data_IF_510293369921
#
_entry.id   IF_510293369921
#
_cell.length_a   1.000
_cell.length_b   1.000
_cell.length_c   1.000
_cell.angle_alpha   90.00
_cell.angle_beta   90.00
_cell.angle_gamma   90.00
#
_symmetry.space_group_name_H-M   'P 1'
#
loop_
_entity.id
_entity.type
_entity.pdbx_description
1 polymer ?
#
# COMPACT_ATOMS: atom_id res chain seq x y z
N UNK A 1 14.63 2.52 2.54
CA UNK A 1 14.75 2.56 4.04
C UNK A 1 14.77 4.17 3.98
N UNK A 2 13.93 5.06 5.09
CA UNK A 2 14.40 5.92 5.50
C UNK A 2 15.45 6.25 6.20
N UNK A 3 16.20 7.12 6.48
CA UNK A 3 17.36 7.75 7.66
C UNK A 3 16.10 8.05 8.61
N UNK A 4 16.95 7.75 9.79
CA UNK A 4 16.61 8.61 11.21
C UNK A 4 16.08 9.88 11.21
N UNK A 5 16.70 10.48 10.23
CA UNK A 5 16.30 12.76 10.32
C UNK A 5 15.57 12.32 9.38
N UNK A 6 15.25 12.24 8.11
CA UNK A 6 13.62 11.85 7.35
C UNK A 6 12.68 11.52 8.09
N UNK A 7 12.97 10.27 8.80
CA UNK A 7 11.47 10.42 10.14
C UNK A 7 11.67 11.45 10.83
N UNK A 8 12.16 11.95 11.41
CA UNK A 8 11.88 13.28 12.43
C UNK A 8 11.49 14.05 11.91
N UNK A 9 11.85 14.50 10.70
CA UNK A 9 11.62 15.57 9.81
C UNK A 9 10.14 15.25 9.41
N UNK A 10 10.02 14.32 8.87
CA UNK A 10 8.26 13.72 8.64
C UNK A 10 7.40 13.99 10.19
N UNK A 11 7.73 13.79 10.91
CA UNK A 11 7.43 13.66 12.39
C UNK A 11 6.90 15.02 12.62
N UNK A 12 8.11 15.44 13.08
CA UNK A 12 7.56 17.35 12.61
C UNK A 12 6.79 17.86 12.36
N UNK A 13 6.93 17.77 10.51
CA UNK A 13 6.42 18.24 9.83
C UNK A 13 4.56 17.87 9.83
N UNK A 14 4.39 16.77 10.50
CA UNK A 14 2.92 16.36 10.77
C UNK A 14 2.58 16.72 12.39
N UNK A 15 3.25 17.49 12.93
CA UNK A 15 2.86 18.23 14.45
C UNK A 15 2.89 17.15 15.22
N UNK A 16 3.07 15.62 14.91
CA UNK A 16 2.31 14.39 15.79
C UNK A 16 3.41 14.77 17.20
N UNK A 17 2.27 14.92 18.16
CA UNK A 17 2.61 15.41 20.06
C UNK A 17 2.69 13.35 20.26
N UNK A 18 2.07 12.62 19.95
CA UNK A 18 1.80 11.29 20.16
C UNK A 18 2.52 10.23 19.16
N UNK A 19 3.74 9.16 19.46
CA UNK A 19 4.31 8.61 18.26
C UNK A 19 3.89 7.01 18.55
N UNK A 20 3.54 5.93 17.52
CA UNK A 20 3.79 4.84 18.41
C UNK A 20 4.78 3.91 17.37
N UNK A 21 5.63 2.92 18.21
CA UNK A 21 6.70 2.66 18.24
C UNK A 21 7.18 1.31 18.34
N UNK A 22 7.85 0.42 17.41
CA UNK A 22 8.27 -0.70 18.16
C UNK A 22 9.05 -0.53 19.36
N UNK A 23 8.62 -1.39 20.41
CA UNK A 23 9.26 -1.62 21.58
C UNK A 23 11.24 -1.72 21.73
N UNK A 24 11.53 -2.61 20.58
CA UNK A 24 12.50 -2.10 20.02
C UNK A 24 13.59 -1.57 19.84
N UNK A 25 12.60 0.03 19.24
CA UNK A 25 13.11 1.21 18.80
C UNK A 25 14.63 1.49 19.86
N UNK A 26 16.01 1.86 19.34
CA UNK A 26 16.67 2.31 19.87
C UNK A 26 16.60 3.45 20.92
N UNK A 27 17.01 3.60 21.80
CA UNK A 27 16.35 4.92 22.62
C UNK A 27 17.04 6.18 22.76
N UNK A 28 18.62 5.79 21.47
CA UNK A 28 18.85 7.04 20.81
C UNK A 28 18.47 7.40 20.05
N UNK A 29 17.51 7.05 19.13
CA UNK A 29 16.32 7.40 17.88
C UNK A 29 14.97 7.93 18.54
N UNK A 30 14.69 7.64 19.60
CA UNK A 30 13.34 8.17 20.80
C UNK A 30 13.71 9.36 21.47
N UNK A 31 15.24 9.95 21.88
CA UNK A 31 15.56 10.91 22.04
C UNK A 31 15.32 12.55 21.36
N UNK A 32 15.85 11.76 19.61
CA UNK A 32 15.12 12.78 18.04
C UNK A 32 14.45 12.88 17.89
N UNK A 33 13.54 12.03 18.28
CA UNK A 33 11.99 12.59 18.05
C UNK A 33 11.88 13.74 18.77
N UNK A 34 11.68 13.42 20.48
CA UNK A 34 11.38 14.40 21.36
C UNK A 34 12.33 15.65 21.29
N UNK A 35 13.25 15.97 21.11
CA UNK A 35 13.79 16.97 20.95
C UNK A 35 13.91 17.66 19.99
N UNK A 36 13.70 16.77 18.22
CA UNK A 36 13.86 17.67 16.79
C UNK A 36 12.34 17.52 16.84
N UNK A 37 11.68 16.69 16.73
CA UNK A 37 10.29 17.04 16.61
C UNK A 37 8.91 17.40 17.80
N UNK A 38 9.53 17.64 19.01
CA UNK A 38 8.27 17.94 19.91
C UNK A 38 7.37 16.85 20.28
N UNK A 39 8.04 15.91 20.05
CA UNK A 39 7.06 14.51 20.73
C UNK A 39 7.36 14.46 22.55
N UNK A 40 5.86 14.32 22.19
CA UNK A 40 5.31 14.56 23.86
C UNK A 40 5.16 12.62 24.67
N UNK A 41 4.82 12.06 23.68
CA UNK A 41 4.88 10.89 24.71
C UNK A 41 4.56 9.68 23.28
N UNK A 42 5.58 8.66 23.70
CA UNK A 42 5.72 7.66 22.80
C UNK A 42 5.37 6.18 23.34
N UNK A 43 4.32 5.76 22.84
CA UNK A 43 3.78 4.54 22.55
C UNK A 43 4.56 3.57 22.26
N UNK A 44 4.92 2.36 23.56
CA UNK A 44 5.70 1.88 22.50
C UNK A 44 4.98 -0.24 22.35
N UNK A 45 4.92 -0.55 20.92
CA UNK A 45 4.53 -1.50 20.98
C UNK A 45 5.35 -3.11 20.90
N UNK A 46 5.08 -3.79 21.57
CA UNK A 46 5.32 -5.16 20.99
C UNK A 46 5.38 -5.77 19.83
N UNK A 47 5.87 -6.72 18.87
CA UNK A 47 5.07 -7.85 18.15
C UNK A 47 4.66 -9.07 18.50
N UNK A 48 5.11 -8.97 20.01
CA UNK A 48 4.37 -9.79 20.91
C UNK A 48 2.73 -9.42 21.20
N UNK A 49 2.07 -8.40 20.94
CA UNK A 49 0.54 -8.08 21.64
C UNK A 49 0.07 -8.75 20.18
N UNK A 50 0.34 -8.49 19.09
CA UNK A 50 -0.13 -9.33 17.88
C UNK A 50 -0.83 -10.35 17.73
N UNK A 51 0.39 -11.02 18.62
CA UNK A 51 -0.26 -12.73 18.32
C UNK A 51 0.44 -13.37 19.96
N UNK A 52 -0.21 -14.52 20.35
CA UNK A 52 0.12 -15.17 21.48
C UNK A 52 1.66 -15.77 21.46
N UNK A 53 2.68 -15.72 21.83
CA UNK A 53 3.98 -15.88 21.40
C UNK A 53 4.07 -17.49 21.66
N UNK A 54 3.77 -17.76 22.77
CA UNK A 54 3.83 -19.00 22.47
C UNK A 54 2.82 -20.41 21.34
N UNK A 55 2.47 -19.13 20.30
CA UNK A 55 1.78 -19.92 19.25
C UNK A 55 2.01 -19.53 17.91
N UNK A 56 3.27 -18.74 18.06
CA UNK A 56 4.19 -18.36 16.89
C UNK A 56 5.04 -19.77 16.35
N UNK A 57 5.09 -19.89 15.48
CA UNK A 57 6.28 -20.44 14.72
C UNK A 57 7.97 -19.94 15.50
N UNK A 58 8.87 -21.14 15.66
CA UNK A 58 10.16 -20.71 16.33
C UNK A 58 10.75 -19.50 15.31
N UNK A 59 10.90 -19.71 14.15
CA UNK A 59 11.45 -19.31 13.64
C UNK A 59 11.25 -17.64 13.41
N UNK A 60 9.91 -17.04 13.52
CA UNK A 60 9.40 -15.91 13.82
C UNK A 60 9.78 -15.40 14.97
N UNK A 61 9.63 -16.04 15.75
CA UNK A 61 10.28 -15.66 17.50
C UNK A 61 11.44 -15.27 17.23
N UNK A 62 12.94 -15.89 16.90
CA UNK A 62 13.61 -15.81 16.48
C UNK A 62 14.34 -14.20 16.19
N UNK A 63 13.46 -14.40 14.68
CA UNK A 63 14.03 -13.12 13.56
C UNK A 63 13.12 -11.61 14.93
N UNK A 64 12.02 -12.11 15.32
CA UNK A 64 11.21 -10.71 16.13
C UNK A 64 12.98 -10.79 17.27
N UNK A 65 13.16 -11.54 17.94
CA UNK A 65 13.75 -11.29 19.00
C UNK A 65 15.09 -10.56 18.72
N UNK A 66 15.71 -11.05 16.87
CA UNK A 66 16.99 -10.71 16.87
C UNK A 66 17.01 -8.77 17.06
N UNK A 67 15.85 -8.65 16.78
CA UNK A 67 15.92 -6.59 16.86
C UNK A 67 16.17 -6.37 17.88
N UNK A 68 15.80 -7.03 19.10
CA UNK A 68 16.17 -6.60 20.30
C UNK A 68 17.84 -6.30 20.77
N UNK A 69 18.33 -5.76 20.21
CA UNK A 69 19.69 -5.43 20.78
C UNK A 69 20.17 -4.41 21.51
N UNK A 70 19.23 -3.67 21.86
CA UNK A 70 19.37 -2.48 22.75
C UNK A 70 18.61 -2.56 23.97
N UNK A 71 17.51 -4.15 24.13
CA UNK A 71 16.74 -4.38 25.44
C UNK A 71 15.05 -3.37 24.96
N UNK A 72 14.43 -3.77 25.61
CA UNK A 72 12.94 -3.31 25.58
C UNK A 72 13.50 -1.58 26.13
N UNK A 73 12.45 -0.78 25.10
CA UNK A 73 12.43 0.79 25.01
C UNK A 73 11.52 0.84 26.29
N UNK A 74 12.04 2.05 27.00
CA UNK A 74 11.44 2.49 28.68
C UNK A 74 12.06 4.15 28.52
N UNK A 75 11.36 4.60 29.76
CA UNK A 75 12.32 5.55 29.79
C UNK A 75 11.39 6.98 30.30
N UNK A 76 11.54 7.96 30.39
CA UNK A 76 10.48 9.10 30.36
C UNK A 76 9.57 9.45 29.48
N UNK A 77 8.65 9.29 29.38
CA UNK A 77 7.90 10.05 28.03
C UNK A 77 7.00 8.31 27.29
N UNK A 78 8.12 7.51 27.75
CA UNK A 78 7.29 6.57 26.78
C UNK A 78 6.93 5.59 27.76
N UNK A 79 5.45 4.71 27.30
CA UNK A 79 4.46 4.70 27.61
C UNK A 79 4.24 3.30 26.64
N UNK A 80 3.80 2.04 27.47
CA UNK A 80 3.45 0.67 27.32
C UNK A 80 2.28 0.39 26.61
N UNK A 81 2.22 -0.23 25.62
CA UNK A 81 0.71 0.08 24.87
C UNK A 81 -0.16 -0.92 26.18
N UNK A 82 0.13 -1.34 27.02
CA UNK A 82 -0.94 -1.92 28.01
C UNK A 82 -1.05 -0.08 29.09
N UNK A 83 -0.40 0.10 29.46
CA UNK A 83 -0.34 1.22 30.53
C UNK A 83 -1.40 2.28 29.47
N UNK A 84 -1.69 2.48 28.10
CA UNK A 84 -2.10 3.47 27.38
C UNK A 84 -3.27 2.87 26.90
N UNK A 85 -3.49 1.05 26.95
CA UNK A 85 -5.17 0.83 27.10
C UNK A 85 -5.70 0.96 28.51
N UNK A 86 -4.88 1.19 29.89
CA UNK A 86 -5.62 1.66 31.31
C UNK A 86 -5.90 2.66 30.79
N UNK A 87 -5.57 3.79 30.52
CA UNK A 87 -5.90 5.34 30.51
C UNK A 87 -7.33 5.11 29.61
N UNK A 88 -7.20 4.84 28.97
CA UNK A 88 -8.60 4.47 28.18
C UNK A 88 -9.75 3.69 28.48
N UNK A 89 -9.23 3.18 29.58
CA UNK A 89 -10.53 2.09 30.51
C UNK A 89 -10.98 3.35 31.48
N UNK A 90 -9.99 3.88 31.73
CA UNK A 90 -10.17 5.17 32.75
C UNK A 90 -10.86 6.49 32.29
N UNK A 91 -11.39 6.38 30.65
CA UNK A 91 -11.92 7.57 30.14
C UNK A 91 -13.42 7.52 30.35
N UNK A 92 -13.76 8.53 30.85
CA UNK A 92 -15.69 8.69 31.40
C UNK A 92 -16.08 9.00 30.34
N UNK A 93 -15.68 10.19 29.35
CA UNK A 93 -16.21 10.63 28.74
C UNK A 93 -16.30 10.03 27.08
N UNK A 94 -17.51 10.35 26.54
CA UNK A 94 -18.05 10.49 25.66
C UNK A 94 -16.99 10.47 24.44
N UNK A 95 -16.50 9.60 23.59
CA UNK A 95 -15.55 9.90 22.30
C UNK A 95 -16.87 10.56 21.41
N UNK A 96 -16.82 11.46 20.93
CA UNK A 96 -17.58 12.05 19.85
C UNK A 96 -16.73 12.39 18.64
N UNK A 97 -16.92 11.24 17.22
CA UNK A 97 -16.44 10.93 16.73
C UNK A 97 -17.18 11.78 15.49
N UNK A 98 -16.46 13.03 14.95
CA UNK A 98 -16.89 13.86 13.84
C UNK A 98 -16.91 13.19 12.65
N UNK A 99 -18.63 12.79 12.20
CA UNK A 99 -19.11 12.32 11.30
C UNK A 99 -18.92 12.84 9.96
N UNK A 100 -17.78 13.76 9.57
CA UNK A 100 -17.61 14.82 8.37
C UNK A 100 -16.98 13.73 7.29
N UNK A 101 -17.05 12.48 6.80
CA UNK A 101 -16.56 12.14 5.69
C UNK A 101 -14.95 12.29 4.98
N UNK A 102 -15.46 13.59 4.98
CA UNK A 102 -14.39 14.42 4.31
C UNK A 102 -13.38 14.92 4.99
N UNK A 103 -13.00 14.92 6.14
CA UNK A 103 -12.08 15.22 7.17
C UNK A 103 -10.97 14.55 6.87
N UNK A 104 -9.97 15.00 6.92
CA UNK A 104 -8.36 14.46 6.71
C UNK A 104 -8.55 13.28 7.79
N UNK A 105 -8.10 12.22 6.90
CA UNK A 105 -8.14 10.58 8.36
C UNK A 105 -6.64 10.21 8.03
N UNK A 106 -5.53 10.09 6.73
CA UNK A 106 -4.75 9.90 6.34
C UNK A 106 -3.74 10.62 5.80
N UNK A 107 -2.25 10.42 6.16
CA UNK A 107 -1.82 11.34 5.61
C UNK A 107 -0.48 10.13 5.29
N UNK A 108 -0.35 10.16 3.22
CA UNK A 108 0.79 9.37 3.84
C UNK A 108 2.17 10.04 2.81
N UNK A 109 3.48 9.63 2.60
CA UNK A 109 4.60 10.58 1.99
C UNK A 109 4.61 9.92 0.66
N UNK A 110 4.85 10.51 -0.62
CA UNK A 110 5.18 9.89 -1.74
C UNK A 110 6.66 9.85 -1.34
N UNK A 111 7.13 9.24 -2.67
CA UNK A 111 8.52 8.83 -2.37
C UNK A 111 9.73 10.01 -3.30
N UNK A 112 9.01 11.05 -3.72
CA UNK A 112 9.46 12.35 -4.30
C UNK A 112 9.91 12.03 -5.62
N UNK A 113 9.80 11.47 -6.35
CA UNK A 113 10.11 11.08 -7.80
C UNK A 113 10.48 12.50 -8.06
N UNK A 114 10.22 13.78 -7.81
CA UNK A 114 10.96 15.47 -8.43
C UNK A 114 11.71 16.20 -7.07
N UNK A 115 12.46 14.85 -6.04
CA UNK A 115 13.06 15.23 -5.22
C UNK A 115 12.73 15.97 -3.68
N UNK A 116 11.64 16.28 -3.73
CA UNK A 116 11.11 16.73 -1.97
C UNK A 116 10.14 15.93 -2.11
N UNK A 117 9.64 14.91 -0.83
CA UNK A 117 8.54 14.28 -0.64
C UNK A 117 7.45 15.36 -0.24
N UNK A 118 6.00 14.95 -0.67
CA UNK A 118 5.17 15.27 -0.11
C UNK A 118 4.10 14.77 0.80
N UNK A 119 3.46 15.20 1.85
CA UNK A 119 2.15 14.39 2.58
C UNK A 119 1.08 14.81 1.53
N UNK A 120 0.50 13.22 1.01
CA UNK A 120 -0.57 13.25 0.52
C UNK A 120 -1.73 12.70 1.25
N UNK A 121 -2.71 13.67 1.34
CA UNK A 121 -4.23 13.94 2.69
C UNK A 121 -5.05 13.30 1.84
N UNK A 122 -5.35 12.23 2.76
CA UNK A 122 -7.16 11.50 2.59
C UNK A 122 -8.17 11.46 3.30
N UNK A 123 -9.14 11.33 3.13
CA UNK A 123 -10.25 11.71 3.95
C UNK A 123 -10.83 10.33 3.98
N UNK A 124 -11.80 9.92 4.62
CA UNK A 124 -12.52 8.41 5.18
C UNK A 124 -13.29 7.82 4.04
N UNK A 125 -13.63 8.98 3.62
CA UNK A 125 -14.73 9.09 2.14
C UNK A 125 -13.35 8.42 0.95
N UNK A 126 -12.45 8.61 0.41
CA UNK A 126 -11.56 8.69 0.01
C UNK A 126 -11.22 6.88 0.00
N UNK A 127 -10.82 6.84 1.34
CA UNK A 127 -10.04 5.46 1.44
C UNK A 127 -11.60 4.20 1.51
N UNK A 128 -12.41 4.76 2.09
CA UNK A 128 -14.04 3.62 2.01
C UNK A 128 -14.43 3.55 -0.04
N UNK A 129 -14.04 4.86 -0.58
CA UNK A 129 -13.80 4.68 -1.97
C UNK A 129 -13.49 3.68 -2.76
N UNK A 130 -12.17 2.99 -2.51
CA UNK A 130 -11.43 2.35 -3.02
C UNK A 130 -11.56 0.87 -2.46
N UNK A 131 -11.79 0.98 -1.05
CA UNK A 131 -12.32 -0.36 -0.67
C UNK A 131 -13.71 -0.96 -1.24
N UNK A 132 -14.39 -0.18 -1.16
CA UNK A 132 -16.07 -0.68 -2.26
C UNK A 132 -15.55 -1.25 -3.87
N UNK A 133 -14.72 -0.31 -4.36
CA UNK A 133 -14.28 -0.37 -5.75
C UNK A 133 -13.37 -2.10 -5.89
N UNK A 134 -12.82 -1.74 -4.90
CA UNK A 134 -11.99 -3.65 -5.06
C UNK A 134 -12.57 -4.68 -4.90
N UNK A 135 -13.59 -4.20 -3.52
CA UNK A 135 -14.50 -5.42 -2.72
C UNK A 135 -15.27 -5.85 -3.53
N UNK A 136 -15.47 -5.53 -4.96
CA UNK A 136 -16.16 -6.14 -6.09
C UNK A 136 -15.61 -7.15 -6.69
N UNK A 137 -14.14 -7.17 -6.53
CA UNK A 137 -13.68 -8.52 -6.80
C UNK A 137 -13.26 -9.32 -5.83
N UNK A 138 -13.92 -9.16 -4.56
CA UNK A 138 -14.18 -10.14 -3.61
C UNK A 138 -14.59 -11.31 -4.20
N UNK A 139 -14.27 -12.65 -3.17
CA UNK A 139 -15.38 -13.77 -3.18
C UNK A 139 -16.77 -14.02 -3.13
N UNK A 140 -16.70 -14.41 -3.98
CA UNK A 140 -18.24 -14.89 -4.27
C UNK A 140 -18.44 -16.58 -3.16
N UNK A 141 -19.38 -16.51 -2.17
CA UNK A 141 -19.75 -17.17 -1.34
C UNK A 141 -19.47 -17.88 0.17
N UNK A 142 -19.24 -18.66 0.35
CA UNK A 142 -18.48 -19.08 1.99
C UNK A 142 -16.69 -19.01 1.76
N UNK A 143 -16.39 -19.22 0.60
CA UNK A 143 -15.08 -19.17 0.17
C UNK A 143 -14.27 -17.79 0.84
N UNK A 144 -12.97 -18.14 2.12
CA UNK A 144 -12.35 -17.17 2.12
C UNK A 144 -10.79 -17.20 2.13
N UNK A 145 -10.61 -16.39 0.67
CA UNK A 145 -9.04 -16.65 0.29
C UNK A 145 -8.24 -15.85 1.19
N UNK A 146 -7.22 -16.54 1.27
CA UNK A 146 -5.76 -16.06 2.18
C UNK A 146 -4.85 -15.14 1.44
N UNK A 147 -5.52 -14.08 1.97
CA UNK A 147 -4.08 -12.89 1.39
C UNK A 147 -2.72 -12.88 2.17
N UNK A 148 -1.94 -13.07 1.27
CA UNK A 148 -0.30 -12.85 1.75
C UNK A 148 0.13 -11.44 1.58
N UNK A 149 0.62 -10.50 3.01
CA UNK A 149 1.10 -9.23 3.30
C UNK A 149 2.61 -9.62 3.88
N UNK A 150 3.56 -9.65 2.76
CA UNK A 150 5.27 -9.54 3.14
C UNK A 150 5.37 -8.51 2.84
N UNK A 151 6.85 -7.93 3.80
CA UNK A 151 7.67 -7.21 3.54
C UNK A 151 7.19 -5.75 2.54
N UNK A 152 6.31 -5.49 2.92
CA UNK A 152 5.58 -4.40 2.08
C UNK A 152 5.03 -3.20 3.04
N UNK A 153 5.43 -2.00 3.12
CA UNK A 153 5.82 -0.96 4.03
C UNK A 153 4.60 -0.41 4.43
N UNK A 154 3.82 -0.54 5.53
CA UNK A 154 2.27 -0.07 5.90
C UNK A 154 2.66 1.65 5.76
N UNK A 155 3.51 2.35 5.53
CA UNK A 155 3.42 3.76 5.36
C UNK A 155 3.10 4.00 3.73
N UNK A 156 2.93 3.41 3.08
CA UNK A 156 2.23 3.41 1.40
C UNK A 156 0.44 3.30 1.42
N UNK A 157 0.21 4.36 0.94
CA UNK A 157 -1.37 4.45 0.83
C UNK A 157 -1.61 2.89 0.01
N UNK A 158 -1.38 2.45 -0.67
CA UNK A 158 -1.64 0.98 -1.59
C UNK A 158 -1.49 -0.10 -0.74
N UNK A 159 -0.61 -0.45 0.20
CA UNK A 159 -0.68 -1.38 1.39
C UNK A 159 -1.79 -1.11 2.50
N UNK A 160 -1.55 -0.15 2.63
CA UNK A 160 -2.76 -0.02 4.01
C UNK A 160 -4.38 -0.11 3.28
N UNK A 161 -4.61 0.50 1.86
CA UNK A 161 -6.21 0.35 1.30
C UNK A 161 -6.09 -0.87 0.93
N UNK A 162 -5.44 -1.16 -0.08
CA UNK A 162 -5.36 -2.18 -1.20
C UNK A 162 -4.96 -3.19 -0.38
N UNK A 163 -4.09 -3.95 0.72
CA UNK A 163 -3.68 -5.07 0.51
C UNK A 163 -3.83 -5.26 2.29
N UNK A 164 -4.35 -4.17 2.98
CA UNK A 164 -4.79 -4.44 4.62
C UNK A 164 -6.36 -4.32 4.45
N UNK A 165 -7.05 -3.06 4.57
CA UNK A 165 -8.53 -2.65 4.67
C UNK A 165 -9.03 -3.13 3.69
N UNK A 166 -8.81 -3.64 2.28
CA UNK A 166 -9.43 -4.30 1.40
C UNK A 166 -9.43 -6.05 1.83
N UNK A 167 -8.64 -6.60 1.85
CA UNK A 167 -8.79 -7.70 2.73
C UNK A 167 -9.64 -8.26 3.95
N UNK A 168 -9.55 -7.23 5.14
CA UNK A 168 -10.41 -7.18 6.24
C UNK A 168 -11.88 -7.21 5.65
N UNK A 169 -12.59 -5.75 4.84
CA UNK A 169 -13.34 -5.27 4.66
C UNK A 169 -13.89 -6.21 3.24
N UNK A 170 -13.58 -7.62 2.76
CA UNK A 170 -14.28 -8.17 1.80
C UNK A 170 -14.09 -9.63 2.41
N UNK A 171 -14.11 -9.94 3.67
CA UNK A 171 -13.97 -11.12 4.14
C UNK A 171 -12.93 -12.44 4.09
N UNK A 172 -11.84 -11.82 3.67
CA UNK A 172 -10.36 -12.52 3.20
C UNK A 172 -9.62 -13.16 4.55
N UNK A 173 -9.10 -13.81 4.58
CA UNK A 173 -8.10 -14.06 5.51
C UNK A 173 -6.86 -13.72 5.60
N UNK A 174 -6.46 -12.24 5.96
CA UNK A 174 -5.21 -11.53 6.13
C UNK A 174 -3.93 -12.52 6.82
N UNK A 175 -3.10 -12.46 6.26
CA UNK A 175 -1.54 -12.98 6.29
C UNK A 175 -0.14 -12.21 6.68
N UNK A 176 -0.42 -11.36 7.69
CA UNK A 176 0.56 -10.07 7.71
C UNK A 176 2.06 -10.74 8.26
N UNK A 177 2.81 -10.62 7.78
CA UNK A 177 4.51 -10.79 7.84
C UNK A 177 5.29 -9.74 7.24
N UNK A 178 5.28 -8.69 8.27
CA UNK A 178 6.02 -7.64 7.55
C UNK A 178 7.29 -7.79 8.11
N UNK A 179 8.06 -8.72 9.00
CA UNK A 179 9.29 -9.20 9.05
C UNK A 179 10.21 -10.05 8.25
N UNK A 180 8.84 -10.92 7.54
CA UNK A 180 9.59 -11.77 6.46
C UNK A 180 10.90 -11.50 5.46
N UNK A 181 12.18 -11.70 5.90
CA UNK A 181 13.33 -11.31 4.76
C UNK A 181 12.68 -11.87 3.64
N UNK A 182 13.33 -11.11 2.52
CA UNK A 182 12.77 -10.40 1.22
C UNK A 182 13.58 -12.14 0.62
N UNK A 183 14.74 -12.60 1.16
CA UNK A 183 15.40 -13.62 0.36
C UNK A 183 14.69 -14.65 1.04
N UNK A 184 13.91 -14.98 2.01
CA UNK A 184 12.78 -16.08 1.89
C UNK A 184 11.34 -16.04 1.93
N UNK A 185 11.07 -15.29 0.59
CA UNK A 185 10.00 -14.74 -0.26
C UNK A 185 9.28 -16.45 -0.57
N UNK A 186 9.75 -17.44 -0.84
CA UNK A 186 9.70 -18.73 -1.18
C UNK A 186 9.53 -19.63 -0.25
N UNK A 187 10.18 -19.38 0.76
CA UNK A 187 9.76 -20.81 2.06
C UNK A 187 7.84 -20.14 2.74
N UNK A 188 7.26 -18.65 2.39
CA UNK A 188 6.70 -18.23 2.91
C UNK A 188 5.45 -17.89 2.38
N UNK A 189 5.90 -18.52 0.74
CA UNK A 189 4.41 -18.81 -0.60
C UNK A 189 4.41 -20.43 0.35
N UNK A 190 5.64 -21.02 0.39
CA UNK A 190 5.68 -22.55 0.10
C UNK A 190 4.77 -22.62 1.61
N UNK A 191 4.95 -22.21 2.50
CA UNK A 191 4.51 -22.32 4.42
C UNK A 191 2.86 -21.38 3.88
N UNK A 192 2.40 -20.65 3.38
CA UNK A 192 1.51 -19.81 3.84
C UNK A 192 0.47 -19.92 2.66
N UNK A 193 0.96 -20.99 1.32
CA UNK A 193 0.04 -21.39 0.37
C UNK A 193 -1.07 -20.37 -0.48
N UNK A 194 -0.62 -18.89 -0.22
CA UNK A 194 -1.71 -17.90 -0.34
C UNK A 194 -2.45 -17.77 -1.30
N UNK A 195 -4.16 -17.60 -1.23
CA UNK A 195 -4.85 -17.47 -2.54
C UNK A 195 -4.60 -16.53 -3.18
N UNK A 196 -4.44 -15.07 -2.51
CA UNK A 196 -4.04 -13.64 -3.44
C UNK A 196 -2.69 -13.60 -2.69
N UNK A 197 -1.41 -12.56 -3.52
CA UNK A 197 -0.42 -12.27 -2.88
C UNK A 197 -0.02 -10.80 -3.86
N UNK A 198 0.03 -9.80 -3.29
CA UNK A 198 0.32 -8.53 -3.80
C UNK A 198 1.61 -8.83 -3.94
N UNK A 199 2.59 -8.18 -4.80
CA UNK A 199 3.92 -8.69 -5.19
C UNK A 199 4.48 -7.20 -5.84
N UNK A 200 5.91 -7.20 -5.87
CA UNK A 200 6.63 -6.18 -6.56
C UNK A 200 7.42 -7.01 -7.77
N UNK A 201 7.83 -6.24 -8.62
CA UNK A 201 8.74 -6.89 -9.77
C UNK A 201 9.61 -8.04 -9.43
N UNK A 202 10.60 -7.40 -8.47
CA UNK A 202 11.56 -7.81 -7.39
C UNK A 202 11.08 -9.02 -7.01
N UNK A 203 10.24 -9.02 -6.22
CA UNK A 203 9.92 -10.53 -5.71
C UNK A 203 9.91 -11.78 -6.37
N UNK A 204 8.49 -11.13 -7.62
CA UNK A 204 9.04 -12.77 -8.32
C UNK A 204 10.01 -12.87 -8.98
N UNK A 205 10.94 -11.97 -9.43
CA UNK A 205 12.05 -12.37 -9.58
C UNK A 205 13.28 -13.35 -8.67
N UNK A 206 12.69 -12.88 -7.02
CA UNK A 206 13.28 -13.65 -6.28
C UNK A 206 13.35 -15.26 -5.98
N UNK A 207 11.91 -15.17 -6.68
CA UNK A 207 10.92 -16.57 -6.56
C UNK A 207 11.43 -17.21 -7.75
N UNK A 208 11.62 -16.39 -8.79
CA UNK A 208 12.31 -17.34 -10.02
C UNK A 208 13.55 -17.94 -10.00
N UNK A 209 14.39 -17.36 -9.32
CA UNK A 209 15.95 -17.78 -9.26
C UNK A 209 16.38 -18.40 -7.40
N UNK A 210 14.67 -18.39 -7.01
CA UNK A 210 15.02 -19.64 -5.93
C UNK A 210 15.47 -21.40 -5.99
N UNK A 211 16.49 -21.63 -5.51
CA UNK A 211 16.65 -23.01 -5.91
C UNK A 211 16.17 -24.17 -4.75
N UNK A 212 15.14 -23.42 -3.90
CA UNK A 212 14.50 -24.24 -2.77
C UNK A 212 13.16 -24.42 -2.92
N UNK A 213 12.66 -23.99 -4.53
CA UNK A 213 11.23 -23.88 -4.70
C UNK A 213 11.52 -25.72 -5.84
N UNK A 214 10.60 -26.72 -5.52
CA UNK A 214 10.76 -27.64 -5.84
C UNK A 214 9.89 -27.60 -7.18
N UNK A 215 11.13 -28.58 -8.41
CA UNK A 215 10.57 -28.29 -9.88
C UNK A 215 9.32 -28.78 -9.59
N UNK A 216 8.45 -29.44 -8.92
CA UNK A 216 7.26 -30.19 -9.25
C UNK A 216 6.14 -29.27 -8.18
N UNK A 217 6.64 -28.44 -7.59
CA UNK A 217 5.82 -27.92 -6.64
C UNK A 217 4.84 -27.03 -7.15
N UNK A 218 3.36 -27.37 -6.51
CA UNK A 218 2.03 -26.79 -7.20
C UNK A 218 1.90 -25.73 -6.56
N UNK A 219 1.83 -24.86 -7.43
CA UNK A 219 1.17 -23.35 -6.96
C UNK A 219 -0.57 -23.09 -7.41
N UNK A 220 -1.17 -24.22 -7.74
CA UNK A 220 -2.44 -23.86 -8.15
C UNK A 220 -2.91 -23.18 -7.08
N UNK A 221 -3.29 -22.80 -5.72
CA UNK A 221 -3.31 -22.61 -4.51
C UNK A 221 -3.50 -21.26 -4.86
N UNK A 222 -2.44 -20.34 -5.67
CA UNK A 222 -2.79 -19.30 -6.22
C UNK A 222 -3.36 -18.74 -7.12
N UNK A 223 -4.48 -18.09 -7.09
CA UNK A 223 -5.44 -17.85 -7.76
C UNK A 223 -5.46 -15.76 -8.54
N UNK A 224 -4.89 -15.02 -7.65
CA UNK A 224 -3.96 -14.01 -7.93
C UNK A 224 -3.00 -13.52 -7.91
N UNK A 225 -2.19 -13.06 -8.51
CA UNK A 225 -1.25 -12.48 -8.50
C UNK A 225 -0.72 -11.20 -8.83
N UNK A 226 -0.88 -9.93 -8.36
CA UNK A 226 -1.41 -8.78 -8.42
C UNK A 226 0.23 -8.20 -8.53
N UNK A 227 0.37 -7.13 -9.35
CA UNK A 227 2.28 -7.10 -9.77
C UNK A 227 1.90 -5.13 -9.85
N UNK A 228 2.47 -4.56 -8.93
CA UNK A 228 2.49 -3.21 -9.14
C UNK A 228 3.84 -2.32 -7.90
N UNK A 229 3.50 -0.86 -7.98
CA UNK A 229 4.54 -0.16 -7.56
C UNK A 229 6.20 0.14 -8.32
N UNK A 230 6.24 -1.02 -9.50
CA UNK A 230 7.32 -0.63 -9.98
C UNK A 230 6.98 -1.32 -11.45
N UNK A 231 7.84 -0.23 -12.41
CA UNK A 231 8.07 -0.70 -13.87
C UNK A 231 8.54 -2.31 -14.12
N UNK A 232 7.13 -3.11 -14.76
CA UNK A 232 7.50 -4.63 -14.85
C UNK A 232 7.46 -4.66 -16.64
N UNK A 233 8.60 -4.83 -17.07
CA UNK A 233 8.85 -4.81 -18.48
C UNK A 233 8.48 -6.04 -19.17
N UNK A 234 8.21 -6.07 -20.55
CA UNK A 234 7.66 -7.07 -21.17
C UNK A 234 8.16 -8.58 -21.29
N UNK A 235 9.96 -8.32 -21.18
CA UNK A 235 10.74 -9.85 -20.75
C UNK A 235 10.40 -10.68 -19.59
N UNK A 236 10.22 -9.22 -18.41
CA UNK A 236 10.15 -9.64 -17.05
C UNK A 236 8.87 -10.36 -16.69
N UNK A 237 8.01 -9.91 -17.21
CA UNK A 237 6.22 -10.31 -17.48
C UNK A 237 6.17 -11.81 -17.95
N UNK A 238 6.78 -12.09 -19.25
CA UNK A 238 6.87 -13.42 -20.15
C UNK A 238 7.32 -14.64 -18.76
N UNK A 239 8.83 -13.88 -18.60
CA UNK A 239 9.40 -15.13 -18.05
C UNK A 239 8.65 -15.70 -16.38
N UNK A 240 7.83 -14.74 -15.79
CA UNK A 240 7.27 -14.83 -14.60
C UNK A 240 6.11 -15.15 -15.08
N UNK A 241 5.12 -15.07 -16.03
CA UNK A 241 3.99 -15.91 -16.72
C UNK A 241 4.38 -17.48 -16.63
N UNK A 242 5.73 -17.66 -17.33
CA UNK A 242 6.41 -19.06 -18.07
C UNK A 242 6.45 -19.98 -16.95
N UNK A 243 7.37 -19.38 -15.60
CA UNK A 243 7.42 -19.50 -14.24
C UNK A 243 6.02 -20.35 -13.20
N UNK A 244 5.39 -18.79 -13.38
CA UNK A 244 3.71 -19.57 -12.80
C UNK A 244 3.18 -20.75 -13.64
N UNK A 245 3.07 -20.79 -14.75
CA UNK A 245 2.50 -21.94 -15.39
C UNK A 245 3.27 -22.92 -15.32
N UNK A 246 4.59 -23.10 -15.35
CA UNK A 246 5.51 -24.34 -15.02
C UNK A 246 5.22 -25.25 -13.75
N UNK A 247 4.19 -24.51 -12.52
CA UNK A 247 3.96 -24.72 -11.57
C UNK A 247 3.15 -24.55 -11.54
N UNK A 248 2.31 -24.75 -12.63
CA UNK A 248 0.23 -25.30 -12.58
C UNK A 248 -0.15 -24.36 -11.79
N UNK A 249 0.25 -22.78 -11.73
CA UNK A 249 -0.12 -21.53 -11.70
C UNK A 249 -1.53 -21.30 -12.49
N UNK A 250 -2.26 -21.14 -11.77
CA UNK A 250 -3.70 -20.29 -12.69
C UNK A 250 -4.09 -19.18 -12.79
N UNK A 251 -3.47 -18.47 -11.44
CA UNK A 251 -3.54 -17.14 -11.30
C UNK A 251 -2.74 -16.40 -12.68
N UNK A 252 -3.73 -15.29 -13.50
CA UNK A 252 -3.16 -14.09 -14.34
C UNK A 252 -2.33 -12.88 -13.60
N UNK A 253 -1.20 -13.11 -13.72
CA UNK A 253 -0.11 -12.19 -13.87
C UNK A 253 -0.96 -10.67 -14.25
N UNK A 254 -1.93 -9.80 -13.04
CA UNK A 254 -1.99 -8.70 -13.38
C UNK A 254 -1.23 -7.45 -12.49
N UNK A 255 -1.35 -6.12 -13.42
CA UNK A 255 -0.87 -5.27 -13.78
C UNK A 255 -1.91 -4.16 -13.12
N UNK A 256 -1.57 -3.30 -12.50
CA UNK A 256 -2.30 -1.93 -12.17
C UNK A 256 -1.74 -0.69 -12.56
N UNK A 257 -2.30 0.15 -12.66
CA UNK A 257 -1.84 1.62 -12.39
C UNK A 257 -2.42 2.41 -11.31
N UNK A 258 -1.96 3.29 -10.50
CA UNK A 258 -2.02 3.65 -9.59
C UNK A 258 -1.07 4.58 -8.85
N UNK A 259 -1.21 5.25 -8.01
CA UNK A 259 -0.48 6.75 -6.87
C UNK A 259 -1.06 6.83 -5.97
N UNK A 260 -0.07 7.47 -4.94
CA UNK A 260 -0.22 7.88 -3.79
C UNK A 260 -1.52 8.71 -4.02
N UNK A 261 -1.86 9.94 -5.05
CA UNK A 261 -2.73 10.96 -4.93
C UNK A 261 -4.01 10.17 -5.33
N UNK A 262 -4.56 9.29 -5.79
CA UNK A 262 -5.59 8.79 -6.79
C UNK A 262 -5.80 7.43 -5.36
N UNK A 263 -5.19 7.36 -3.95
CA UNK A 263 -5.48 6.54 -3.10
C UNK A 263 -5.26 5.20 -2.91
N UNK A 264 -4.80 4.99 -4.15
CA UNK A 264 -4.06 3.70 -4.74
C UNK A 264 -4.30 3.03 -6.24
N UNK A 265 -5.24 1.94 -6.27
CA UNK A 265 -5.25 1.57 -7.80
C UNK A 265 -6.43 2.83 -8.77
N UNK A 266 -5.49 3.29 -9.73
CA UNK A 266 -6.51 3.67 -10.66
C UNK A 266 -7.36 2.96 -11.57
N UNK A 267 -6.63 1.66 -11.93
CA UNK A 267 -6.97 1.03 -13.27
C UNK A 267 -7.30 -0.62 -12.28
N UNK A 268 -7.92 -1.42 -13.12
CA UNK A 268 -7.89 -2.68 -12.33
C UNK A 268 -7.75 -3.66 -13.95
N UNK A 269 -6.38 -4.76 -13.58
CA UNK A 269 -6.42 -5.74 -14.93
C UNK A 269 -7.86 -5.52 -16.08
N UNK A 270 -7.43 -5.46 -16.96
CA UNK A 270 -8.35 -6.31 -17.78
C UNK A 270 -7.93 -7.79 -18.46
N UNK A 271 -8.37 -9.17 -17.91
CA UNK A 271 -8.08 -10.33 -18.21
C UNK A 271 -8.44 -10.65 -19.79
N UNK A 272 -9.27 -9.82 -20.85
CA UNK A 272 -9.57 -10.17 -21.78
C UNK A 272 -8.02 -9.69 -22.88
N UNK A 273 -7.65 -8.98 -22.27
CA UNK A 273 -6.74 -8.24 -22.89
C UNK A 273 -5.23 -8.70 -22.47
N UNK A 274 -4.05 -9.49 -23.30
CA UNK A 274 -2.61 -9.47 -22.78
C UNK A 274 -2.27 -8.54 -22.17
N UNK A 275 -1.62 -9.01 -21.21
CA UNK A 275 -0.49 -7.68 -20.17
C UNK A 275 0.08 -7.97 -20.80
N UNK A 276 1.09 -6.62 -20.48
CA UNK A 276 2.66 -6.22 -21.30
C UNK A 276 2.55 -4.60 -22.10
N UNK A 277 3.38 -4.47 -22.83
CA UNK A 277 3.74 -3.27 -23.64
C UNK A 277 3.10 -1.98 -22.79
N UNK A 278 2.97 -2.05 -21.33
CA UNK A 278 2.45 -0.87 -20.67
C UNK A 278 1.01 -1.14 -20.35
N UNK A 279 0.10 -1.97 -20.42
CA UNK A 279 -1.35 -2.25 -20.67
C UNK A 279 -1.42 -2.04 -18.77
N UNK A 280 -1.73 -1.16 -18.51
CA UNK A 280 -2.46 -0.89 -16.96
C UNK A 280 -3.72 -1.29 -16.45
N UNK A 281 -4.07 -1.94 -17.38
CA UNK A 281 -6.11 -2.44 -17.56
C UNK A 281 -6.78 -1.34 -17.61
N UNK A 282 -8.09 -1.39 -17.19
CA UNK A 282 -9.40 -0.95 -17.59
C UNK A 282 -9.52 0.63 -16.32
N UNK A 283 -10.16 1.75 -16.27
CA UNK A 283 -10.47 2.69 -14.92
C UNK A 283 -11.14 1.67 -14.37
N UNK A 284 -10.99 1.86 -12.69
CA UNK A 284 -11.72 1.09 -11.61
C UNK A 284 -13.07 1.81 -11.51
N UNK A 285 -14.43 1.16 -11.82
CA UNK A 285 -15.65 1.44 -11.50
C UNK A 285 -16.07 2.80 -10.71
N UNK A 286 -16.84 3.55 -10.69
CA UNK A 286 -16.97 4.99 -10.35
C UNK A 286 -15.54 6.06 -10.70
N UNK A 287 -14.48 5.16 -11.24
CA UNK A 287 -13.55 6.10 -11.98
C UNK A 287 -13.66 6.60 -13.36
N UNK A 288 -13.22 7.63 -13.64
CA UNK A 288 -13.50 8.47 -14.75
C UNK A 288 -11.92 8.15 -15.32
N UNK A 289 -11.13 8.46 -16.82
CA UNK A 289 -9.60 8.09 -16.73
C UNK A 289 -9.97 8.97 -18.65
N UNK A 290 -8.98 10.38 -18.28
CA UNK A 290 -9.36 10.54 -19.94
C UNK A 290 -7.44 10.80 -20.08
N UNK A 291 -7.25 11.33 -21.13
CA UNK A 291 -5.98 12.00 -21.15
C UNK A 291 -6.23 13.15 -22.23
N UNK A 292 -5.21 14.28 -21.29
CA UNK A 292 -5.10 15.63 -21.56
C UNK A 292 -3.85 15.83 -22.11
N UNK A 293 -3.38 16.69 -23.06
CA UNK A 293 -2.53 17.99 -23.42
C UNK A 293 -2.00 18.10 -22.30
N UNK A 294 -0.65 17.73 -21.91
CA UNK A 294 -0.10 18.18 -20.76
C UNK A 294 0.09 19.40 -20.31
N UNK A 295 -0.29 19.50 -19.01
CA UNK A 295 -0.47 21.47 -18.69
C UNK A 295 -2.01 22.02 -18.90
N UNK A 296 -2.58 21.23 -19.86
CA UNK A 296 -3.71 21.93 -20.18
C UNK A 296 -5.35 21.39 -20.16
N UNK A 297 -6.50 21.54 -20.01
CA UNK A 297 -7.51 20.95 -19.76
C UNK A 297 -8.21 20.45 -21.49
N UNK A 298 -6.90 20.32 -22.08
CA UNK A 298 -7.34 19.76 -23.47
C UNK A 298 -7.64 18.37 -23.38
N UNK A 299 -8.68 16.98 -23.88
CA UNK A 299 -8.70 16.17 -24.12
C UNK A 299 -8.06 15.70 -25.47
N UNK A 300 -6.79 14.61 -25.61
CA UNK A 300 -6.35 14.06 -26.84
C UNK A 300 -7.35 13.33 -27.81
N UNK A 301 -8.08 12.58 -26.93
CA UNK A 301 -8.95 11.46 -27.34
C UNK A 301 -7.95 9.89 -27.69
N UNK A 302 -8.36 9.23 -27.75
CA UNK A 302 -8.23 7.66 -28.25
C UNK A 302 -6.79 8.13 -29.02
N UNK A 303 -5.51 6.74 -28.57
CA UNK A 303 -4.61 6.02 -29.59
C UNK A 303 -3.74 7.21 -29.30
N UNK A 304 -3.67 8.31 -28.82
CA UNK A 304 -3.03 9.56 -28.53
C UNK A 304 -2.39 9.83 -27.27
N UNK A 305 -0.94 10.26 -27.26
CA UNK A 305 -0.11 10.44 -25.82
C UNK A 305 -0.30 11.73 -25.14
N UNK A 306 -0.37 11.78 -24.01
CA UNK A 306 -0.28 13.01 -23.23
C UNK A 306 -0.85 12.22 -21.27
N UNK A 307 -1.00 13.42 -20.84
CA UNK A 307 -1.05 13.36 -19.13
C UNK A 307 -2.26 12.44 -19.34
N UNK A 308 -1.88 11.22 -18.42
CA UNK A 308 -2.96 10.63 -17.71
C UNK A 308 -3.74 11.53 -16.85
N UNK A 309 -5.16 11.78 -16.73
CA UNK A 309 -5.71 12.37 -16.01
C UNK A 309 -6.85 11.92 -15.26
N UNK A 310 -7.48 11.52 -14.08
CA UNK A 310 -8.46 10.61 -13.67
C UNK A 310 -9.21 11.98 -12.28
N UNK A 311 -10.24 11.37 -12.53
CA UNK A 311 -11.76 12.16 -11.64
C UNK A 311 -12.31 10.91 -10.92
N UNK A 312 -13.53 11.42 -10.09
CA UNK A 312 -14.24 10.23 -9.38
C UNK A 312 -13.61 9.70 -8.01
N UNK A 313 -13.99 8.44 -7.44
CA UNK A 313 -13.38 8.25 -6.13
C UNK A 313 -11.84 7.59 -6.11
N UNK A 314 -11.60 8.08 -4.67
CA UNK A 314 -9.96 7.68 -4.84
C UNK A 314 -9.42 9.09 -4.41
N UNK A 315 -9.31 10.18 -5.12
CA UNK A 315 -8.99 11.16 -5.54
C UNK A 315 -8.52 11.46 -3.80
N UNK A 316 -7.09 12.17 -4.11
CA UNK A 316 -6.70 13.13 -2.48
C UNK A 316 -7.58 14.20 -2.07
N UNK A 317 -7.62 14.57 -1.09
CA UNK A 317 -7.96 16.18 -0.37
C UNK A 317 -6.91 16.77 -0.93
N UNK A 318 -5.67 17.21 -1.20
CA UNK A 318 -5.23 17.54 -1.24
C UNK A 318 -3.51 16.82 -0.99
N UNK A 319 -2.42 17.89 -1.32
CA UNK A 319 -1.14 17.91 -0.23
C UNK A 319 -1.22 19.21 1.07
N UNK A 320 0.22 19.06 1.40
CA UNK A 320 0.17 19.59 2.63
C UNK A 320 0.33 20.56 1.90
N UNK A 321 0.87 21.35 0.75
CA UNK A 321 1.19 22.50 0.20
C UNK A 321 0.11 22.82 -1.00
N UNK A 322 -0.53 23.79 -0.52
CA UNK A 322 -1.37 24.30 -1.06
C UNK A 322 -0.98 24.61 -2.96
N UNK A 323 -0.21 25.22 -2.96
CA UNK A 323 0.13 25.50 -4.59
C UNK A 323 0.44 23.81 -5.36
N UNK A 324 0.92 22.61 -4.82
CA UNK A 324 1.24 21.61 -5.00
C UNK A 324 -0.48 20.99 -5.70
N UNK A 325 -1.40 21.13 -4.34
CA UNK A 325 -2.60 20.99 -4.93
C UNK A 325 -3.49 21.19 -6.12
N UNK A 326 -2.92 22.71 -6.23
CA UNK A 326 -4.09 23.41 -7.51
C UNK A 326 -3.06 22.81 -8.70
N UNK A 327 -1.86 22.68 -8.53
CA UNK A 327 -1.42 22.12 -9.79
C UNK A 327 -1.86 20.80 -9.96
N UNK A 328 -2.16 19.67 -8.91
CA UNK A 328 -2.85 18.33 -9.39
C UNK A 328 -3.85 18.32 -9.19
N UNK A 329 -4.76 19.17 -8.44
CA UNK A 329 -6.02 19.00 -8.69
C UNK A 329 -6.78 20.22 -9.36
N UNK A 330 -7.11 19.87 -10.85
CA UNK A 330 -7.58 20.74 -11.25
C UNK A 330 -9.21 21.08 -11.51
N UNK A 331 -9.87 21.95 -11.78
CA UNK A 331 -11.11 21.95 -11.87
C UNK A 331 -11.38 22.15 -13.61
N UNK A 332 -12.04 21.27 -14.15
CA UNK A 332 -12.22 21.38 -15.56
C UNK A 332 -13.71 21.99 -15.96
N UNK A 333 -13.90 22.05 -17.30
CA UNK A 333 -15.27 22.65 -17.42
C UNK A 333 -16.64 21.66 -17.74
N UNK A 334 -15.96 20.52 -17.77
CA UNK A 334 -17.33 19.41 -17.07
C UNK A 334 -17.82 19.94 -15.80
N UNK A 335 -16.96 20.54 -14.68
CA UNK A 335 -17.70 20.99 -13.25
C UNK A 335 -16.70 20.00 -12.74
N UNK A 336 -15.98 18.98 -13.05
CA UNK A 336 -15.07 17.94 -12.47
C UNK A 336 -13.78 18.55 -11.72
N UNK A 337 -13.84 17.86 -10.76
CA UNK A 337 -12.18 17.98 -9.95
C UNK A 337 -11.15 16.72 -10.74
N UNK A 338 -10.39 17.06 -10.99
CA UNK A 338 -9.72 15.92 -11.90
C UNK A 338 -8.11 15.80 -11.36
N UNK A 339 -7.44 14.64 -11.27
CA UNK A 339 -6.59 14.63 -10.92
C UNK A 339 -5.30 14.46 -11.92
N UNK A 340 -4.38 15.40 -12.30
CA UNK A 340 -3.23 15.39 -13.04
C UNK A 340 -2.30 14.60 -12.86
N UNK A 341 -1.89 13.55 -12.97
CA UNK A 341 -0.87 12.54 -12.22
C UNK A 341 0.34 12.75 -12.63
N UNK A 342 0.61 13.45 -13.53
CA UNK A 342 1.89 13.83 -14.50
C UNK A 342 2.64 12.67 -15.28
N UNK A 343 1.96 11.33 -14.76
CA UNK A 343 2.32 10.24 -15.95
C UNK A 343 1.71 10.78 -17.10
N UNK A 344 2.93 10.08 -18.04
CA UNK A 344 2.23 10.67 -20.17
C UNK A 344 1.75 8.57 -20.43
N UNK A 345 0.72 8.49 -21.10
CA UNK A 345 0.38 7.67 -21.64
C UNK A 345 -0.64 7.75 -22.60
N UNK A 346 -1.22 7.14 -23.05
CA UNK A 346 -2.50 6.72 -23.88
C UNK A 346 -4.26 5.76 -23.08
N UNK A 347 -5.19 5.70 -23.90
CA UNK A 347 -6.21 5.12 -23.81
C UNK A 347 -6.38 4.50 -24.85
N UNK A 348 -7.26 3.67 -24.87
CA UNK A 348 -7.93 2.64 -26.41
C UNK A 348 -9.14 3.06 -26.21
N UNK A 349 -9.36 2.92 -27.61
CA UNK A 349 -11.43 2.70 -27.53
C UNK A 349 -11.96 2.26 -27.25
N UNK A 350 -11.07 0.98 -26.52
CA UNK A 350 -11.66 -0.18 -25.55
C UNK A 350 -11.68 0.52 -23.80
N UNK A 351 -10.94 1.50 -23.51
CA UNK A 351 -11.05 2.22 -22.53
C UNK A 351 -9.63 1.16 -21.57
N UNK A 352 -8.86 0.59 -22.20
CA UNK A 352 -7.55 0.07 -22.24
C UNK A 352 -6.37 1.45 -21.55
N UNK A 353 -5.94 1.81 -19.93
CA UNK A 353 -5.27 2.54 -20.31
C UNK A 353 -3.21 2.07 -20.28
N UNK A 354 -2.39 2.62 -20.96
CA UNK A 354 -1.03 2.36 -21.23
C UNK A 354 -0.62 3.72 -20.74
N UNK A 355 0.32 3.05 -19.27
CA UNK A 355 1.03 3.98 -18.70
C UNK A 355 2.40 3.73 -18.33
#
# INVERSE_FOLDING_TARGET
DNTLQENVDAVKEAGAKIIFVHDFLPKAEVEEYKKQAGVETIISLSPYHAAEKDKMPEHIIHEIDSFYTDGILSGDGVMTWEEFLEKGKNYAGKVEVEKDVNRPLFRAYTSGSTGTSKQVIHSAYTMIGIIAQMSFYGSAGDFRPTWLLTNLPPCLIAVVVSMILVPLCSNKLLILDPFCNVNDLDLEMMRYRPNCWPLIPMFIELLMRSDRIPEDYDMSHLFAAGVGCEAFNNGQIRRAQEFLKAHNCKAVLSIGYGQSEAGSNCTLPCLEHPIGNGNSGIPMPLTVMSIFEPGTHKEVGYNKLGEICKTGLGNMLGYDRQEATEKALQKHEDGNIWLHTGDIGYMTEDGIVFA
#
